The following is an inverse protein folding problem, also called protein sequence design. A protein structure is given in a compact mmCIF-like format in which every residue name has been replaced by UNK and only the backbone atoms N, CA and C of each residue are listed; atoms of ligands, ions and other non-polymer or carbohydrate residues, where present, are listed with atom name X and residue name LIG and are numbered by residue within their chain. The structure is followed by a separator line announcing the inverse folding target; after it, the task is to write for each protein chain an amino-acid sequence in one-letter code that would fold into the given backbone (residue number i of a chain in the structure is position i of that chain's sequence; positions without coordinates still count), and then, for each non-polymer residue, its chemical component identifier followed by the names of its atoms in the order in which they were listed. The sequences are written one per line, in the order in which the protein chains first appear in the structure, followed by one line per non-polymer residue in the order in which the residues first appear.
data_IF_665939678859
#
_entry.id   IF_665939678859
#
_cell.length_a   1.000
_cell.length_b   1.000
_cell.length_c   1.000
_cell.angle_alpha   90.00
_cell.angle_beta   90.00
_cell.angle_gamma   90.00
#
_symmetry.space_group_name_H-M   'P 1'
#
loop_
_entity.id
_entity.type
_entity.pdbx_description
1 polymer ?
#
# COMPACT_ATOMS: atom_id res chain seq x y z
N UNK A 1 14.45 -14.73 30.04
CA UNK A 1 13.11 -14.21 30.34
C UNK A 1 12.82 -14.03 28.70
N UNK A 2 11.69 -14.36 28.21
CA UNK A 2 11.32 -14.03 27.11
C UNK A 2 9.22 -13.68 26.87
N UNK A 3 9.26 -12.29 26.68
CA UNK A 3 7.72 -12.05 26.94
C UNK A 3 7.24 -11.92 25.17
N UNK A 4 6.47 -12.13 25.05
CA UNK A 4 5.84 -12.30 23.75
C UNK A 4 4.04 -11.85 23.99
N UNK A 5 3.82 -10.61 23.44
CA UNK A 5 2.36 -10.01 23.65
C UNK A 5 1.82 -9.57 22.22
N UNK A 6 0.61 -9.34 22.25
CA UNK A 6 -0.61 -9.34 20.96
C UNK A 6 -0.73 -7.29 21.02
N UNK A 7 -0.52 -6.82 20.19
CA UNK A 7 -1.05 -5.36 19.99
C UNK A 7 -2.64 -5.67 19.65
N UNK A 8 -3.20 -4.81 20.29
CA UNK A 8 -4.63 -4.61 20.57
C UNK A 8 -5.08 -4.26 18.95
N UNK A 9 -6.39 -4.57 18.21
CA UNK A 9 -6.81 -4.31 17.26
C UNK A 9 -7.42 -3.18 16.66
N UNK A 10 -7.55 -2.01 18.41
CA UNK A 10 -8.03 -1.14 17.83
C UNK A 10 -7.05 0.28 17.62
N UNK A 11 -5.72 0.33 17.48
CA UNK A 11 -4.51 0.69 17.14
C UNK A 11 -4.90 1.51 15.73
N UNK A 12 -4.57 2.55 15.61
CA UNK A 12 -4.55 3.21 14.33
C UNK A 12 -3.61 3.89 13.86
N UNK A 13 -3.64 4.06 12.65
CA UNK A 13 -2.22 4.77 11.60
C UNK A 13 -1.30 5.80 12.75
N UNK A 14 -0.16 5.93 13.33
CA UNK A 14 0.21 7.22 13.90
C UNK A 14 0.00 6.67 15.30
N UNK A 15 -0.57 5.76 15.38
CA UNK A 15 -0.59 5.19 17.43
C UNK A 15 1.09 4.91 17.86
N UNK A 16 1.24 5.39 18.88
CA UNK A 16 2.42 4.79 19.37
C UNK A 16 2.31 3.96 21.04
N UNK A 17 2.80 2.81 20.64
CA UNK A 17 2.83 2.03 22.12
C UNK A 17 3.86 1.77 22.59
N UNK A 18 3.63 1.99 24.51
CA UNK A 18 4.84 2.30 24.83
C UNK A 18 4.91 1.05 25.83
N UNK A 19 5.75 0.35 26.18
CA UNK A 19 6.17 -0.30 27.05
C UNK A 19 7.16 -0.37 28.13
N UNK A 20 7.05 -0.67 29.45
CA UNK A 20 7.71 0.06 30.54
C UNK A 20 8.57 -1.52 31.07
N UNK A 21 9.80 -1.80 31.32
CA UNK A 21 9.96 -2.57 32.65
C UNK A 21 10.59 -2.01 33.62
N UNK A 22 10.66 -2.05 34.76
CA UNK A 22 11.25 -1.25 35.77
C UNK A 22 11.45 -2.68 36.94
N UNK A 23 12.55 -1.87 37.92
CA UNK A 23 13.30 -2.37 39.08
C UNK A 23 11.79 -2.09 40.79
N UNK A 24 11.12 -2.76 40.93
CA UNK A 24 10.89 -1.72 42.19
C UNK A 24 11.72 -2.76 43.26
N UNK A 25 12.57 -1.51 43.66
CA UNK A 25 13.38 -1.50 44.95
C UNK A 25 13.00 -0.40 45.91
N UNK A 26 12.28 -0.72 47.24
CA UNK A 26 12.34 0.48 48.13
C UNK A 26 13.44 0.96 48.91
N UNK A 27 14.58 0.58 48.90
CA UNK A 27 15.78 0.96 49.32
C UNK A 27 16.86 1.50 48.41
N UNK A 28 17.02 1.54 47.07
CA UNK A 28 17.94 1.56 46.09
C UNK A 28 17.84 2.92 45.01
N UNK A 29 18.69 2.89 44.16
CA UNK A 29 17.97 3.46 43.04
C UNK A 29 17.07 2.66 41.83
N UNK A 30 16.00 3.86 41.93
CA UNK A 30 15.54 3.23 40.68
C UNK A 30 15.84 2.67 38.92
N UNK A 31 15.72 2.03 38.71
CA UNK A 31 15.86 1.75 37.34
C UNK A 31 14.80 0.95 36.52
N UNK A 32 15.27 1.14 35.29
CA UNK A 32 13.93 0.54 33.79
C UNK A 32 15.03 1.06 32.49
N UNK A 33 14.03 0.38 31.58
CA UNK A 33 13.59 0.40 30.42
C UNK A 33 12.35 0.55 29.70
N UNK A 34 12.49 2.10 28.62
CA UNK A 34 11.19 2.08 28.03
C UNK A 34 11.53 1.40 26.81
N UNK A 35 10.25 1.28 25.37
CA UNK A 35 10.41 0.71 24.55
C UNK A 35 9.03 1.49 23.54
N UNK A 36 9.13 2.09 22.84
CA UNK A 36 7.86 2.36 21.82
C UNK A 36 8.24 2.12 20.61
N UNK A 37 7.07 1.70 20.36
CA UNK A 37 6.85 1.30 18.51
C UNK A 37 5.51 1.59 17.88
N UNK A 38 5.63 2.35 16.66
CA UNK A 38 4.59 2.96 16.54
C UNK A 38 3.92 2.16 14.55
N UNK A 39 2.27 1.84 14.90
CA UNK A 39 1.78 1.61 14.25
C UNK A 39 1.75 2.15 12.67
N UNK A 40 2.18 1.65 11.90
CA UNK A 40 2.39 2.23 10.64
C UNK A 40 0.99 1.14 9.26
N UNK A 41 -0.12 2.39 9.17
CA UNK A 41 -0.76 1.39 8.14
C UNK A 41 -0.43 2.20 7.18
N UNK A 42 -0.50 2.08 5.90
CA UNK A 42 -0.02 2.76 4.35
C UNK A 42 -0.85 1.62 2.95
N UNK A 43 -1.52 2.93 2.24
CA UNK A 43 -1.65 1.92 0.95
C UNK A 43 -0.27 1.81 0.03
N UNK A 44 -0.38 0.48 -0.19
CA UNK A 44 1.01 -0.10 -1.15
C UNK A 44 0.26 -0.43 -2.54
N UNK A 45 0.12 0.51 -3.32
CA UNK A 45 -0.25 0.24 -4.68
C UNK A 45 0.92 -0.03 -5.83
N UNK A 46 0.08 -1.67 -6.97
CA UNK A 46 0.65 -1.98 -7.61
C UNK A 46 -0.17 -1.43 -8.67
N UNK A 47 0.32 -1.33 -10.03
CA UNK A 47 0.18 -1.29 -11.27
C UNK A 47 0.88 -1.83 -12.29
N UNK A 48 0.62 -2.69 -13.24
CA UNK A 48 0.75 -2.82 -14.11
C UNK A 48 0.03 -2.76 -15.51
N UNK A 49 0.35 -2.54 -16.85
CA UNK A 49 0.32 -2.06 -17.88
C UNK A 49 0.51 -3.35 -19.18
N UNK A 50 -0.04 -3.87 -19.76
CA UNK A 50 0.77 -4.96 -20.78
C UNK A 50 -0.49 -4.72 -21.92
N UNK A 51 0.29 -4.86 -23.47
CA UNK A 51 -0.07 -5.03 -24.41
C UNK A 51 -0.39 -6.18 -24.83
N UNK A 52 -1.27 -6.47 -25.79
CA UNK A 52 -1.69 -7.76 -26.51
C UNK A 52 -0.22 -8.28 -27.25
N UNK A 53 0.24 -6.99 -27.96
CA UNK A 53 1.13 -6.89 -29.14
C UNK A 53 2.01 -5.83 -28.70
N UNK A 54 3.57 -5.84 -28.90
CA UNK A 54 4.76 -4.54 -29.13
C UNK A 54 4.40 -4.19 -30.46
N UNK A 55 3.91 -4.90 -31.35
CA UNK A 55 4.26 -4.03 -32.62
C UNK A 55 2.78 -4.03 -33.38
N UNK A 56 2.54 -3.37 -34.09
CA UNK A 56 1.73 -3.27 -35.41
C UNK A 56 1.98 -2.92 -36.35
N UNK A 57 1.49 -3.44 -37.39
CA UNK A 57 1.51 -2.61 -38.68
C UNK A 57 0.85 -1.64 -39.14
N UNK A 58 1.48 -0.15 -39.63
CA UNK A 58 0.97 0.91 -40.01
C UNK A 58 -0.23 0.69 -40.33
N UNK A 59 -1.08 0.04 -40.74
CA UNK A 59 -2.35 -0.23 -41.46
C UNK A 59 -3.15 0.70 -40.44
N UNK A 60 -4.21 1.60 -40.72
CA UNK A 60 -5.07 2.31 -39.48
C UNK A 60 -5.98 1.12 -39.37
N UNK A 61 -6.68 1.21 -38.09
CA UNK A 61 -7.48 0.35 -37.53
C UNK A 61 -7.18 -1.24 -36.82
N UNK A 62 -5.79 -1.29 -37.04
CA UNK A 62 -5.64 -2.13 -36.04
C UNK A 62 -5.75 -2.13 -34.67
N UNK A 63 -6.61 -2.63 -33.57
CA UNK A 63 -6.55 -2.74 -32.24
C UNK A 63 -5.61 -3.25 -31.69
N UNK A 64 -4.86 -2.03 -30.08
CA UNK A 64 -4.17 -2.75 -29.42
C UNK A 64 -5.43 -2.58 -28.08
N UNK A 65 -5.24 -3.82 -27.63
CA UNK A 65 -5.98 -4.39 -26.12
C UNK A 65 -4.76 -4.38 -24.94
N UNK A 66 -4.83 -3.34 -24.00
CA UNK A 66 -4.56 -2.97 -22.79
C UNK A 66 -4.41 -3.52 -21.78
N UNK A 67 -4.24 -3.99 -21.18
CA UNK A 67 -4.50 -4.76 -19.71
C UNK A 67 -4.18 -3.77 -18.74
N UNK A 68 -4.86 -3.86 -17.87
CA UNK A 68 -4.19 -2.48 -16.75
C UNK A 68 -4.66 -3.70 -15.50
N UNK A 69 -3.48 -4.16 -14.63
CA UNK A 69 -4.07 -4.95 -13.23
C UNK A 69 -3.03 -3.61 -12.63
N UNK A 70 -4.36 -3.94 -11.20
CA UNK A 70 -4.04 -2.80 -10.15
C UNK A 70 -4.11 -3.73 -9.17
N UNK A 71 -3.24 -3.49 -7.78
CA UNK A 71 -3.52 -3.74 -6.37
C UNK A 71 -3.39 -2.65 -5.21
N UNK A 72 -3.80 -3.31 -4.11
CA UNK A 72 -3.12 -2.60 -2.63
C UNK A 72 -3.01 -3.93 -1.91
N UNK A 73 -1.54 -3.68 -1.61
CA UNK A 73 -0.77 -4.88 -1.14
C UNK A 73 -1.03 -4.39 0.46
N UNK A 74 -0.83 -3.08 1.03
CA UNK A 74 -0.90 -2.42 2.02
C UNK A 74 -2.33 -2.39 3.10
N UNK A 75 -1.83 -1.87 3.82
CA UNK A 75 -3.19 -2.29 5.27
C UNK A 75 -4.23 -0.95 5.01
N UNK A 76 -4.26 0.19 4.59
CA UNK A 76 -4.86 0.99 4.44
C UNK A 76 -5.93 0.89 2.96
N UNK A 77 -6.87 1.42 2.72
CA UNK A 77 -7.44 1.58 1.71
C UNK A 77 -7.10 3.05 1.20
N UNK A 78 -6.54 3.28 -0.24
CA UNK A 78 -6.17 4.37 -0.72
C UNK A 78 -7.39 5.26 -1.08
N UNK A 79 -7.34 6.60 -0.93
CA UNK A 79 -7.82 7.64 -1.28
C UNK A 79 -7.48 7.40 -2.90
N UNK A 80 -7.29 6.83 -3.83
CA UNK A 80 -6.62 6.77 -5.44
C UNK A 80 -7.45 6.93 -6.25
N UNK A 81 -7.45 7.38 -7.51
CA UNK A 81 -7.69 7.52 -8.63
C UNK A 81 -6.72 6.98 -10.04
N UNK A 82 -7.20 5.35 -10.29
CA UNK A 82 -6.72 4.96 -11.72
C UNK A 82 -6.67 6.55 -12.86
N UNK A 83 -5.52 6.88 -13.40
CA UNK A 83 -5.49 7.54 -14.58
C UNK A 83 -4.23 7.31 -16.31
N UNK A 84 -5.17 6.65 -16.82
CA UNK A 84 -4.32 6.65 -18.29
C UNK A 84 -4.17 7.28 -19.09
N UNK A 85 -3.21 7.86 -19.24
CA UNK A 85 -3.02 9.03 -20.31
C UNK A 85 -2.80 8.22 -21.70
N UNK A 86 -3.58 8.07 -22.86
CA UNK A 86 -3.63 7.47 -24.09
C UNK A 86 -2.99 8.64 -25.14
N UNK A 87 -2.04 8.14 -25.93
CA UNK A 87 -1.29 8.63 -26.91
C UNK A 87 -2.15 9.29 -27.84
N UNK A 88 -1.50 10.76 -28.39
CA UNK A 88 -2.69 11.79 -28.97
C UNK A 88 -2.62 10.70 -30.69
N UNK A 89 -1.96 9.66 -30.92
CA UNK A 89 -2.34 8.88 -32.18
C UNK A 89 -3.23 7.54 -31.92
N UNK A 90 -3.68 7.50 -30.96
CA UNK A 90 -5.08 6.37 -30.93
C UNK A 90 -6.01 6.87 -30.13
N UNK A 91 -7.24 6.41 -30.90
CA UNK A 91 -8.52 6.34 -29.93
C UNK A 91 -9.17 5.49 -29.37
N UNK A 92 -9.60 5.67 -28.50
CA UNK A 92 -10.39 4.82 -27.28
C UNK A 92 -11.45 4.08 -27.95
N UNK A 93 -11.23 2.74 -28.33
CA UNK A 93 -12.57 1.73 -29.00
C UNK A 93 -13.78 1.31 -27.87
N UNK A 94 -12.84 0.74 -26.75
CA UNK A 94 -13.94 0.23 -26.16
C UNK A 94 -13.16 0.10 -24.61
N UNK A 95 -13.62 -0.04 -23.26
CA UNK A 95 -13.15 0.02 -22.23
C UNK A 95 -13.99 -0.62 -21.38
N UNK A 96 -13.57 -1.61 -20.37
CA UNK A 96 -14.28 -2.36 -19.04
C UNK A 96 -14.06 -1.90 -18.21
N UNK A 97 -14.82 -1.52 -16.71
CA UNK A 97 -13.95 -1.34 -15.79
C UNK A 97 -14.36 0.38 -15.84
N UNK A 98 -13.96 0.43 -14.29
CA UNK A 98 -14.23 2.25 -13.75
C UNK A 98 -13.01 2.65 -14.64
N UNK A 99 -12.92 2.61 -16.13
CA UNK A 99 -11.66 3.58 -16.50
C UNK A 99 -12.09 5.02 -17.19
N UNK A 100 -11.04 5.66 -16.78
CA UNK A 100 -11.65 7.37 -16.65
C UNK A 100 -10.37 8.04 -17.35
#
# INVERSE_FOLDING_TARGET
MVLSVELSNSLSNGDSVEFEASFDFSKGPEGGAGLIIFVSEQPELNLTKTASRSLVAAAAGQEIVYTLDYSNTGSEEPDAQLIDYLPTQTQLVSATGNYI
#
